data_IF_027504943496
#
_entry.id   IF_027504943496
#
_cell.length_a   1.000
_cell.length_b   1.000
_cell.length_c   1.000
_cell.angle_alpha   90.00
_cell.angle_beta   90.00
_cell.angle_gamma   90.00
#
_symmetry.space_group_name_H-M   'P 1'
#
loop_
_entity.id
_entity.type
_entity.pdbx_description
1 polymer ?
#
# COMPACT_ATOMS: atom_id res chain seq x y z
N UNK A 1 23.48 51.68 0.59
CA UNK A 1 22.41 50.88 -0.59
C UNK A 1 23.10 49.47 0.13
N UNK A 2 23.16 48.63 0.84
CA UNK A 2 23.95 47.38 1.08
C UNK A 2 22.95 46.29 0.14
N UNK A 3 22.82 45.36 -0.93
CA UNK A 3 22.35 44.61 -1.35
C UNK A 3 22.82 43.43 -0.67
N UNK A 4 21.82 43.33 0.04
CA UNK A 4 21.93 41.77 1.13
C UNK A 4 22.16 41.01 -0.27
N UNK A 5 23.02 40.21 -0.27
CA UNK A 5 23.11 39.18 -1.25
C UNK A 5 22.89 37.92 -0.35
N UNK A 6 21.62 37.18 -0.34
CA UNK A 6 21.22 36.13 0.76
C UNK A 6 22.26 34.74 -0.38
N UNK A 7 23.27 34.47 0.11
CA UNK A 7 23.73 32.84 -0.34
C UNK A 7 22.60 32.10 -0.96
N UNK A 8 22.10 31.91 -2.39
CA UNK A 8 21.43 30.94 -2.06
C UNK A 8 22.36 29.53 -1.76
N UNK A 9 21.36 28.84 -0.48
CA UNK A 9 22.08 27.89 0.11
C UNK A 9 21.88 26.71 -1.34
N UNK A 10 22.75 26.15 -1.70
CA UNK A 10 22.79 25.08 -2.68
C UNK A 10 21.68 24.21 -2.46
N UNK A 11 20.79 23.55 -3.54
CA UNK A 11 19.53 23.07 -3.30
C UNK A 11 20.06 21.65 -2.56
N UNK A 12 19.46 21.50 -1.55
CA UNK A 12 19.81 20.36 -0.95
C UNK A 12 19.66 18.99 -1.39
N UNK A 13 20.39 18.73 -2.57
CA UNK A 13 20.00 17.55 -3.28
C UNK A 13 19.71 16.21 -2.86
N UNK A 14 18.55 15.89 -2.56
CA UNK A 14 17.75 14.83 -1.51
C UNK A 14 18.11 13.59 -2.66
N UNK A 15 18.72 12.47 -2.09
CA UNK A 15 19.27 11.36 -2.85
C UNK A 15 17.80 10.42 -3.05
N UNK A 16 16.57 10.85 -2.04
CA UNK A 16 15.34 9.56 -1.99
C UNK A 16 14.26 10.74 -1.68
N UNK A 17 13.54 10.74 -1.98
CA UNK A 17 11.99 11.30 -2.25
C UNK A 17 10.80 10.27 -1.40
N UNK A 18 9.94 10.61 -0.52
CA UNK A 18 9.11 9.55 0.12
C UNK A 18 7.48 10.91 0.44
N UNK A 19 6.94 9.99 0.38
CA UNK A 19 5.35 11.08 0.68
C UNK A 19 5.45 11.19 2.47
N UNK A 20 4.77 12.45 2.51
CA UNK A 20 4.80 12.99 3.60
C UNK A 20 3.45 12.02 4.81
N UNK A 21 2.44 11.24 4.39
CA UNK A 21 1.71 10.79 4.92
C UNK A 21 2.07 8.97 4.72
N UNK A 22 2.26 7.93 5.32
CA UNK A 22 2.22 6.52 4.74
C UNK A 22 1.46 6.44 3.90
N UNK A 23 -0.03 6.75 4.60
CA UNK A 23 -1.01 6.15 3.33
C UNK A 23 -0.79 6.74 2.19
N UNK A 24 -0.48 7.27 1.67
CA UNK A 24 0.09 8.05 0.52
C UNK A 24 0.38 6.93 -0.67
N UNK A 25 1.05 5.73 -0.03
CA UNK A 25 1.50 5.13 -0.45
C UNK A 25 0.35 3.69 -1.14
N UNK A 26 -0.25 3.92 -0.74
CA UNK A 26 -1.46 3.21 -1.15
C UNK A 26 -3.06 3.23 -0.94
N UNK A 27 -3.24 4.09 -2.24
CA UNK A 27 -5.03 4.98 -1.69
C UNK A 27 -5.84 3.96 -2.22
N UNK A 28 -6.92 3.31 -1.22
CA UNK A 28 -8.33 3.28 -1.88
C UNK A 28 -9.39 4.35 -1.37
N UNK A 29 -10.06 4.81 -2.71
CA UNK A 29 -11.22 6.00 -2.98
C UNK A 29 -12.37 5.46 -3.71
N UNK A 30 -13.42 5.89 -3.26
CA UNK A 30 -15.05 6.01 -4.16
C UNK A 30 -14.54 6.57 -5.42
N UNK A 31 -15.76 6.85 -6.35
CA UNK A 31 -15.46 7.85 -7.45
C UNK A 31 -15.99 9.27 -7.09
N UNK A 32 -14.88 9.72 -7.95
CA UNK A 32 -15.02 11.39 -7.63
C UNK A 32 -14.90 12.16 -6.46
N UNK A 33 -13.77 11.48 -5.40
CA UNK A 33 -13.33 11.24 -4.63
C UNK A 33 -12.04 12.50 -4.72
N UNK A 34 -11.42 13.00 -4.09
CA UNK A 34 -9.74 13.98 -3.97
C UNK A 34 -9.09 13.27 -2.46
N UNK A 35 -7.51 13.10 -2.85
CA UNK A 35 -6.87 12.61 -1.92
C UNK A 35 -5.50 14.05 -1.96
N UNK A 36 -5.26 14.20 -1.09
CA UNK A 36 -4.14 15.21 -1.10
C UNK A 36 -2.50 14.28 -0.99
N UNK A 37 -1.80 14.34 -1.90
CA UNK A 37 -0.32 13.71 -1.57
C UNK A 37 0.87 14.77 -1.88
N UNK A 38 1.50 15.03 -0.82
CA UNK A 38 2.33 15.45 -0.52
C UNK A 38 3.99 15.00 -0.36
N UNK A 39 5.09 15.03 -0.90
CA UNK A 39 6.19 14.56 -1.37
C UNK A 39 7.42 15.42 -0.41
N UNK A 40 8.06 14.90 0.17
CA UNK A 40 8.80 14.98 0.94
C UNK A 40 10.59 14.83 0.52
N UNK A 41 12.06 15.34 0.33
CA UNK A 41 13.14 14.81 0.64
C UNK A 41 13.48 14.03 1.64
N UNK A 42 14.41 13.02 1.52
CA UNK A 42 14.96 12.38 2.66
C UNK A 42 16.30 12.78 2.36
N UNK A 43 16.82 12.84 3.62
CA UNK A 43 17.99 12.82 4.04
C UNK A 43 19.18 11.62 4.35
N UNK A 44 20.11 11.80 4.30
CA UNK A 44 20.83 10.34 4.55
C UNK A 44 21.00 9.72 6.14
N UNK A 45 19.92 9.95 6.64
CA UNK A 45 19.53 9.61 7.89
C UNK A 45 18.01 9.23 7.78
N UNK A 46 17.29 9.37 6.59
CA UNK A 46 15.97 9.34 6.69
C UNK A 46 14.73 10.18 7.04
N UNK A 47 15.24 11.66 7.95
CA UNK A 47 14.44 12.58 8.42
C UNK A 47 14.00 12.89 6.97
N UNK A 48 12.94 13.07 7.07
CA UNK A 48 12.13 14.00 5.93
C UNK A 48 12.11 15.74 6.34
N UNK A 49 12.42 16.23 5.03
CA UNK A 49 12.54 17.69 4.83
C UNK A 49 11.36 18.04 3.96
N UNK A 50 10.88 19.15 3.67
CA UNK A 50 10.04 19.90 2.87
C UNK A 50 11.47 20.44 1.88
N UNK A 51 11.00 20.54 0.77
CA UNK A 51 11.44 20.56 -0.08
C UNK A 51 11.71 21.89 -0.93
N UNK A 52 10.40 23.32 0.08
CA UNK A 52 10.59 24.46 -0.36
C UNK A 52 11.00 24.63 -1.99
N UNK A 53 12.17 25.80 -2.37
CA UNK A 53 12.33 26.52 -3.40
C UNK A 53 12.54 24.90 -4.35
N UNK A 54 12.85 23.48 -3.83
CA UNK A 54 13.00 22.53 -4.97
C UNK A 54 12.04 22.11 -5.18
N UNK A 55 10.56 22.40 -5.04
CA UNK A 55 9.37 22.00 -4.95
C UNK A 55 9.21 21.90 -7.08
N UNK A 56 9.92 23.18 -7.57
CA UNK A 56 10.07 23.64 -8.77
C UNK A 56 10.63 22.11 -9.82
N UNK A 57 11.05 21.41 -9.12
CA UNK A 57 11.84 20.20 -9.89
C UNK A 57 11.18 19.40 -9.74
N UNK A 58 9.99 19.31 -8.87
CA UNK A 58 9.21 17.73 -9.29
C UNK A 58 7.73 17.87 -10.09
N UNK A 59 7.56 16.91 -10.21
CA UNK A 59 6.73 16.42 -11.71
C UNK A 59 5.79 15.12 -11.40
N UNK A 60 4.97 15.41 -11.28
CA UNK A 60 3.58 14.61 -11.01
C UNK A 60 2.89 13.72 -12.11
N UNK A 61 2.68 12.66 -12.40
CA UNK A 61 2.16 11.83 -13.46
C UNK A 61 1.15 10.80 -13.01
N UNK A 62 0.57 10.42 -13.87
CA UNK A 62 -0.60 9.39 -13.72
C UNK A 62 -0.30 8.33 -14.73
N UNK A 63 -0.43 7.10 -14.48
CA UNK A 63 -0.19 6.19 -15.54
C UNK A 63 -1.37 5.78 -16.08
N UNK A 64 -2.38 6.05 -15.53
CA UNK A 64 -4.35 6.42 -16.11
C UNK A 64 -4.83 6.90 -15.68
N UNK A 65 -4.63 7.71 -16.85
CA UNK A 65 -5.94 9.84 -16.60
C UNK A 65 -7.41 9.22 -16.78
N UNK A 66 -7.97 8.05 -17.11
CA UNK A 66 -9.33 7.73 -16.79
C UNK A 66 -9.41 7.40 -15.22
N UNK A 67 -8.88 6.96 -14.81
CA UNK A 67 -9.13 6.26 -13.13
C UNK A 67 -8.71 7.60 -12.51
N UNK A 68 -7.41 8.66 -12.36
CA UNK A 68 -7.29 9.73 -11.80
C UNK A 68 -6.63 10.58 -12.53
N UNK A 69 -6.68 11.85 -12.32
CA UNK A 69 -6.26 13.15 -12.34
C UNK A 69 -5.59 14.14 -11.35
N UNK A 70 -4.54 15.09 -11.88
CA UNK A 70 -4.56 16.03 -11.02
C UNK A 70 -5.35 17.29 -10.89
N UNK A 71 -5.73 18.00 -10.06
CA UNK A 71 -6.90 18.89 -9.39
C UNK A 71 -5.52 20.68 -9.51
N UNK A 72 -5.70 21.07 -10.78
CA UNK A 72 -4.90 22.52 -10.53
C UNK A 72 -5.53 23.70 -11.32
N UNK A 73 -6.19 24.08 -10.60
CA UNK A 73 -7.77 24.65 -10.82
C UNK A 73 -9.23 24.55 -11.30
N UNK A 74 -9.38 24.73 -12.47
CA UNK A 74 -10.93 24.06 -12.96
C UNK A 74 -10.62 23.02 -13.92
N UNK A 75 -9.74 22.92 -14.35
CA UNK A 75 -9.44 21.89 -15.96
C UNK A 75 -8.29 20.91 -14.87
N UNK A 76 -8.81 20.16 -14.75
CA UNK A 76 -7.93 18.32 -14.62
C UNK A 76 -6.70 18.37 -15.33
N UNK A 77 -5.66 17.80 -14.75
CA UNK A 77 -4.47 17.64 -15.79
C UNK A 77 -4.37 16.28 -15.12
N UNK A 78 -3.56 15.83 -16.46
CA UNK A 78 -2.59 14.38 -16.89
C UNK A 78 -1.36 14.25 -15.89
N UNK A 79 -0.62 15.27 -15.88
CA UNK A 79 0.68 15.92 -14.74
C UNK A 79 0.54 17.29 -14.38
N UNK A 80 1.37 17.28 -13.61
CA UNK A 80 1.55 18.67 -12.66
C UNK A 80 3.25 18.82 -12.48
N UNK A 81 3.85 19.52 -12.80
CA UNK A 81 5.13 20.23 -12.40
C UNK A 81 5.42 21.10 -11.71
N UNK A 82 6.43 21.41 -10.86
CA UNK A 82 6.57 22.61 -10.34
C UNK A 82 5.89 22.75 -8.75
N UNK A 83 5.93 21.30 -7.92
CA UNK A 83 4.51 21.24 -6.98
C UNK A 83 5.14 20.47 -6.03
N UNK A 84 5.37 20.43 -5.18
CA UNK A 84 5.46 19.26 -4.04
C UNK A 84 4.16 18.83 -3.70
N UNK A 85 2.88 19.16 -3.71
CA UNK A 85 1.76 18.96 -3.24
C UNK A 85 0.78 19.23 -4.26
N UNK A 86 0.18 17.71 -4.26
CA UNK A 86 -1.40 17.59 -5.47
C UNK A 86 -2.52 17.13 -4.76
N UNK A 87 -3.67 17.52 -5.38
CA UNK A 87 -4.65 17.18 -5.44
C UNK A 87 -5.16 16.07 -6.30
N UNK A 88 -5.04 14.42 -6.17
CA UNK A 88 -5.59 13.76 -6.99
C UNK A 88 -7.04 13.90 -6.93
N UNK A 89 -7.83 13.29 -7.84
CA UNK A 89 -8.89 13.09 -8.18
C UNK A 89 -9.40 12.01 -8.63
N UNK A 90 -9.88 11.24 -7.88
CA UNK A 90 -10.67 9.65 -8.40
C UNK A 90 -11.70 10.06 -9.89
N UNK A 91 -11.86 9.06 -10.87
CA UNK A 91 -12.56 9.38 -11.87
C UNK A 91 -13.61 7.84 -12.14
N UNK A 92 -12.86 7.23 -12.76
CA UNK A 92 -13.79 5.71 -12.64
C UNK A 92 -12.91 4.66 -11.84
N UNK A 93 -13.85 3.62 -11.86
CA UNK A 93 -13.41 2.06 -11.08
C UNK A 93 -12.50 2.09 -12.03
N UNK A 94 -11.02 1.09 -11.40
CA UNK A 94 -10.17 0.84 -12.26
C UNK A 94 -8.80 1.10 -11.25
N UNK A 95 -7.30 1.12 -11.54
CA UNK A 95 -6.08 1.41 -10.97
C UNK A 95 -5.51 2.07 -11.72
N UNK A 96 -4.68 3.08 -11.31
CA UNK A 96 -3.47 3.75 -11.30
C UNK A 96 -1.99 4.15 -10.52
N UNK A 97 -1.13 4.20 -11.16
CA UNK A 97 0.12 4.54 -10.11
C UNK A 97 0.46 5.88 -11.04
N UNK A 98 0.23 6.91 -9.51
CA UNK A 98 0.58 8.25 -9.11
C UNK A 98 2.34 8.38 -9.12
N UNK A 99 2.79 9.23 -9.85
CA UNK A 99 4.76 9.21 -9.79
C UNK A 99 4.98 10.26 -9.34
N UNK A 100 5.48 10.88 -8.56
CA UNK A 100 6.19 11.68 -8.35
C UNK A 100 7.65 11.90 -8.35
N UNK A 101 8.32 12.52 -9.55
CA UNK A 101 10.11 12.40 -9.48
C UNK A 101 10.42 13.80 -9.62
N UNK A 102 11.75 13.46 -8.97
CA UNK A 102 12.44 15.11 -8.46
C UNK A 102 13.78 14.96 -8.94
N UNK A 103 13.54 15.87 -10.10
CA UNK A 103 14.56 16.00 -11.38
C UNK A 103 15.44 17.41 -10.80
N UNK A 104 16.52 17.38 -10.40
CA UNK A 104 17.74 18.55 -10.33
C UNK A 104 18.37 18.36 -11.25
N UNK A 105 18.81 19.74 -11.58
CA UNK A 105 19.84 19.79 -12.05
C UNK A 105 21.50 19.17 -12.29
N UNK A 106 21.83 18.97 -10.84
CA UNK A 106 22.67 18.30 -9.82
C UNK A 106 22.89 16.98 -9.38
N UNK A 107 21.55 16.13 -9.97
CA UNK A 107 21.53 14.54 -9.36
C UNK A 107 20.65 14.28 -10.17
N UNK A 108 21.11 12.96 -10.36
CA UNK A 108 20.04 11.69 -10.70
C UNK A 108 18.67 11.78 -10.25
N UNK A 109 17.69 11.84 -11.59
CA UNK A 109 16.44 12.13 -10.67
C UNK A 109 15.76 10.65 -9.70
N UNK A 110 15.20 10.84 -8.82
CA UNK A 110 14.19 9.98 -7.80
C UNK A 110 12.92 10.04 -7.91
N UNK A 111 12.42 9.04 -7.32
CA UNK A 111 11.11 8.68 -7.93
C UNK A 111 10.65 7.85 -6.78
N UNK A 112 9.04 8.15 -6.15
CA UNK A 112 8.19 7.30 -5.56
C UNK A 112 6.97 7.60 -5.84
N UNK A 113 6.52 6.47 -5.76
CA UNK A 113 5.16 5.60 -6.32
C UNK A 113 3.80 6.17 -5.06
N UNK A 114 2.90 6.16 -5.58
CA UNK A 114 1.38 5.91 -5.40
C UNK A 114 0.53 4.84 -6.02
N UNK A 115 0.19 3.77 -5.34
CA UNK A 115 -0.62 2.94 -6.08
C UNK A 115 -2.23 3.08 -5.39
N UNK A 116 -3.08 3.85 -6.31
CA UNK A 116 -3.75 4.29 -6.17
C UNK A 116 -5.51 3.62 -7.29
N UNK A 117 -6.32 2.82 -6.54
CA UNK A 117 -7.67 2.02 -6.76
C UNK A 117 -8.53 2.82 -6.77
N UNK A 118 -9.68 2.82 -7.43
CA UNK A 118 -10.81 3.36 -7.40
C UNK A 118 -11.69 2.04 -7.55
N UNK A 119 -12.62 1.97 -6.12
CA UNK A 119 -12.87 0.74 -6.17
C UNK A 119 -14.48 0.53 -6.77
N UNK A 120 -14.79 -0.31 -7.62
CA UNK A 120 -16.45 -0.49 -7.87
C UNK A 120 -17.41 -0.51 -7.15
N UNK A 121 -18.45 -0.78 -7.91
CA UNK A 121 -19.96 -0.12 -6.86
C UNK A 121 -20.19 -2.10 -6.62
N UNK A 122 -19.77 -2.72 -6.94
CA UNK A 122 -19.71 -4.28 -7.38
C UNK A 122 -19.04 -4.66 -6.20
N UNK A 123 -20.00 -5.48 -4.98
CA UNK A 123 -19.48 -6.43 -4.27
C UNK A 123 -18.89 -7.96 -4.96
N UNK A 124 -18.11 -8.61 -4.40
CA UNK A 124 -17.15 -10.03 -4.60
C UNK A 124 -17.76 -10.22 -3.17
N UNK A 125 -18.57 -11.44 -2.66
CA UNK A 125 -18.62 -11.73 -1.40
C UNK A 125 -17.45 -12.99 -0.99
N UNK A 126 -16.74 -13.50 -1.82
CA UNK A 126 -16.09 -14.38 -1.60
C UNK A 126 -15.39 -14.66 -2.81
N UNK A 127 -14.21 -15.40 -3.05
CA UNK A 127 -13.41 -16.16 -4.14
C UNK A 127 -13.10 -17.52 -3.93
N UNK A 128 -13.13 -18.48 -5.03
CA UNK A 128 -13.19 -19.78 -4.67
C UNK A 128 -12.10 -20.06 -5.01
N UNK A 129 -11.74 -21.36 -4.98
CA UNK A 129 -10.21 -22.53 -5.16
C UNK A 129 -9.13 -21.89 -5.16
N UNK A 130 -8.78 -20.65 -3.76
CA UNK A 130 -7.95 -19.90 -3.44
C UNK A 130 -6.31 -21.10 -2.87
N UNK A 131 -5.30 -21.57 -3.58
CA UNK A 131 -4.19 -22.54 -2.87
C UNK A 131 -3.12 -21.42 -2.07
N UNK A 132 -3.63 -21.25 -0.84
CA UNK A 132 -2.23 -20.52 0.15
C UNK A 132 -1.33 -21.32 0.33
N UNK A 133 0.07 -20.69 0.50
CA UNK A 133 0.92 -21.38 0.60
C UNK A 133 1.48 -20.34 1.95
N UNK A 134 1.85 -20.60 3.19
CA UNK A 134 2.86 -19.41 3.90
C UNK A 134 4.19 -20.08 4.63
N UNK A 135 5.44 -19.72 4.28
CA UNK A 135 6.48 -20.09 4.63
C UNK A 135 6.77 -19.01 5.82
N UNK A 136 6.67 -19.35 7.28
CA UNK A 136 8.00 -18.74 8.00
C UNK A 136 9.12 -19.07 7.88
N UNK A 137 9.45 -18.46 9.17
CA UNK A 137 11.05 -18.79 9.31
C UNK A 137 11.63 -19.03 10.81
N UNK A 138 10.67 -18.58 11.57
CA UNK A 138 10.88 -19.40 13.39
C UNK A 138 8.88 -19.75 13.55
N UNK A 139 7.87 -19.03 12.69
CA UNK A 139 6.79 -19.74 12.51
C UNK A 139 6.73 -20.65 11.51
N UNK A 140 5.66 -21.56 11.87
CA UNK A 140 5.04 -22.48 11.29
C UNK A 140 4.79 -22.50 9.89
N UNK A 141 5.53 -23.61 8.79
CA UNK A 141 4.76 -23.34 7.54
C UNK A 141 3.84 -24.64 7.54
N UNK A 142 2.48 -23.90 6.58
CA UNK A 142 1.35 -23.93 6.05
C UNK A 142 0.70 -24.29 4.92
N UNK A 143 -0.32 -25.00 4.41
CA UNK A 143 -0.65 -24.64 2.79
C UNK A 143 -2.33 -25.46 3.50
N UNK A 144 -2.83 -24.65 2.06
CA UNK A 144 -4.59 -24.49 2.13
C UNK A 144 -4.61 -25.16 0.41
N UNK A 145 -5.15 -25.94 0.02
CA UNK A 145 -5.49 -26.06 -0.98
C UNK A 145 -7.35 -25.76 -1.18
N UNK A 146 -7.36 -24.82 -2.42
CA UNK A 146 -8.97 -24.63 -2.97
C UNK A 146 -9.82 -24.26 -2.09
N UNK A 147 -9.26 -23.35 -1.05
CA UNK A 147 -10.30 -22.35 -0.40
C UNK A 147 -11.13 -21.65 -0.50
N UNK A 148 -12.04 -21.35 -0.06
CA UNK A 148 -12.90 -19.97 -0.50
C UNK A 148 -12.92 -19.17 0.59
N UNK A 149 -12.27 -17.67 -0.05
CA UNK A 149 -11.96 -16.62 1.03
C UNK A 149 -13.04 -15.76 1.29
N UNK A 150 -13.62 -15.65 2.18
CA UNK A 150 -14.59 -14.63 2.45
C UNK A 150 -14.11 -13.62 2.45
N UNK A 151 -15.11 -12.06 1.68
CA UNK A 151 -14.58 -10.91 2.28
C UNK A 151 -15.12 -10.18 3.32
N UNK A 152 -14.16 -9.72 4.12
CA UNK A 152 -14.30 -9.23 5.91
C UNK A 152 -13.52 -8.07 6.02
N UNK A 153 -14.19 -6.91 6.81
CA UNK A 153 -13.56 -5.99 7.27
C UNK A 153 -13.03 -6.09 8.24
N UNK A 154 -11.63 -5.46 8.25
CA UNK A 154 -10.62 -6.15 9.10
C UNK A 154 -10.76 -5.25 10.75
N UNK A 155 -11.18 -4.30 10.24
CA UNK A 155 -11.92 -3.02 11.34
C UNK A 155 -12.45 -3.65 12.17
N UNK A 156 -13.97 -4.40 11.78
CA UNK A 156 -14.91 -4.70 12.10
C UNK A 156 -14.70 -5.92 12.51
N UNK A 157 -13.24 -6.93 12.25
CA UNK A 157 -12.72 -8.42 12.79
C UNK A 157 -11.98 -7.44 14.19
N UNK A 158 -11.28 -6.44 14.69
CA UNK A 158 -10.98 -5.96 15.08
C UNK A 158 -9.31 -6.22 15.30
N UNK A 159 -8.59 -6.28 13.53
CA UNK A 159 -7.74 -6.85 13.65
C UNK A 159 -6.74 -5.55 13.45
N UNK A 160 -7.02 -4.83 13.02
CA UNK A 160 -6.68 -3.10 12.94
C UNK A 160 -7.87 -2.02 13.43
N UNK A 161 -7.24 -0.75 13.51
CA UNK A 161 -8.18 0.28 14.03
C UNK A 161 -8.25 1.29 12.81
N UNK A 162 -7.83 0.75 11.52
CA UNK A 162 -7.81 1.29 10.47
C UNK A 162 -7.40 0.77 9.42
N UNK A 163 -8.39 0.06 8.35
CA UNK A 163 -7.99 -0.19 6.66
C UNK A 163 -8.67 0.14 5.86
N UNK A 164 -8.11 1.80 6.08
CA UNK A 164 -8.46 2.98 4.82
C UNK A 164 -7.66 2.08 3.43
N UNK A 165 -7.05 1.75 3.66
CA UNK A 165 -6.13 1.02 2.40
C UNK A 165 -6.01 -0.53 2.27
N UNK A 166 -7.45 -1.39 2.39
CA UNK A 166 -7.77 -2.44 2.18
C UNK A 166 -9.15 -2.19 1.65
N UNK A 167 -9.20 -3.22 0.31
CA UNK A 167 -10.32 -3.43 -0.37
C UNK A 167 -11.54 -4.06 0.35
N UNK A 168 -12.46 -2.83 -0.45
CA UNK A 168 -13.99 -3.18 0.54
C UNK A 168 -15.03 -4.17 -0.27
N UNK A 169 -14.49 -4.32 -1.37
CA UNK A 169 -15.19 -4.86 -2.48
C UNK A 169 -14.71 -6.57 -2.82
N UNK A 170 -13.60 -6.53 -3.12
CA UNK A 170 -13.49 -7.77 -2.85
C UNK A 170 -12.11 -8.26 -2.11
N UNK A 171 -12.12 -9.85 -1.93
CA UNK A 171 -11.32 -10.41 -1.37
C UNK A 171 -9.90 -9.56 -1.94
N UNK A 172 -8.71 -10.02 -1.15
CA UNK A 172 -7.00 -9.37 -1.61
C UNK A 172 -6.68 -10.77 -0.82
N UNK A 173 -5.12 -10.76 -1.12
CA UNK A 173 -4.17 -11.41 -0.80
C UNK A 173 -4.04 -11.38 0.97
N UNK A 174 -4.17 -10.27 0.89
CA UNK A 174 -4.30 -10.43 2.59
C UNK A 174 -5.22 -10.84 3.18
N UNK A 175 -6.52 -10.84 2.54
CA UNK A 175 -7.57 -11.28 3.14
C UNK A 175 -7.55 -13.26 2.76
N UNK A 176 -6.91 -13.55 2.15
CA UNK A 176 -6.97 -15.16 2.14
C UNK A 176 -5.64 -15.46 2.92
N UNK A 177 -4.35 -14.98 3.54
CA UNK A 177 -3.68 -14.62 4.38
C UNK A 177 -3.98 -14.93 5.72
N UNK A 178 -4.93 -13.76 6.36
CA UNK A 178 -5.14 -13.97 7.81
C UNK A 178 -6.48 -14.44 7.80
N UNK A 179 -7.03 -15.21 6.83
CA UNK A 179 -8.26 -16.37 6.45
C UNK A 179 -7.73 -17.77 7.24
N UNK A 180 -6.70 -17.83 6.35
CA UNK A 180 -5.55 -18.85 6.57
C UNK A 180 -5.01 -19.10 7.46
N UNK A 181 -4.53 -18.37 8.59
CA UNK A 181 -3.92 -17.73 9.76
C UNK A 181 -5.13 -18.43 10.78
N UNK A 182 -5.59 -17.34 10.40
CA UNK A 182 -7.44 -18.03 11.69
C UNK A 182 -7.77 -19.79 11.51
N UNK A 183 -8.06 -19.91 10.37
CA UNK A 183 -8.51 -21.32 10.49
C UNK A 183 -6.96 -22.46 10.85
N UNK A 184 -6.24 -22.01 10.61
CA UNK A 184 -4.60 -23.00 10.71
C UNK A 184 -4.82 -22.76 12.44
N UNK A 185 -4.60 -21.44 13.20
CA UNK A 185 -4.02 -21.45 14.71
C UNK A 185 -5.44 -21.32 15.73
N UNK A 186 -6.51 -21.42 15.34
CA UNK A 186 -7.76 -21.55 15.90
C UNK A 186 -8.82 -22.30 15.64
N UNK A 187 -9.89 -22.71 16.87
CA UNK A 187 -11.21 -23.61 16.22
C UNK A 187 -11.78 -23.01 14.94
N UNK A 188 -11.31 -21.93 14.12
CA UNK A 188 -12.39 -21.70 13.33
C UNK A 188 -12.28 -22.72 12.03
N UNK A 189 -13.07 -22.78 11.05
CA UNK A 189 -12.93 -23.52 9.73
C UNK A 189 -13.23 -23.34 8.68
N UNK A 190 -13.41 -23.57 7.70
CA UNK A 190 -14.25 -23.11 6.47
C UNK A 190 -15.47 -23.25 6.20
N UNK A 191 -16.27 -23.59 8.05
CA UNK A 191 -17.33 -24.15 7.94
C UNK A 191 -17.90 -23.20 8.98
N UNK A 192 -17.22 -22.21 9.48
CA UNK A 192 -17.90 -21.37 10.41
C UNK A 192 -18.16 -19.86 9.73
N UNK A 193 -19.28 -19.13 9.55
CA UNK A 193 -19.71 -18.34 9.27
C UNK A 193 -18.83 -17.17 9.63
N UNK A 194 -18.51 -16.37 8.77
CA UNK A 194 -17.24 -15.43 8.77
C UNK A 194 -17.86 -14.54 9.92
N UNK A 195 -18.90 -13.70 9.67
CA UNK A 195 -19.33 -12.58 10.64
C UNK A 195 -19.14 -13.39 12.35
N UNK A 196 -19.11 -14.38 12.50
CA UNK A 196 -18.72 -15.61 13.94
C UNK A 196 -17.45 -15.83 14.14
N UNK A 197 -16.57 -15.42 13.36
CA UNK A 197 -14.94 -15.97 13.38
C UNK A 197 -14.76 -14.79 14.62
N UNK A 198 -14.10 -15.49 15.78
CA UNK A 198 -13.25 -15.68 16.74
C UNK A 198 -11.89 -14.89 16.10
N UNK A 199 -11.54 -13.66 15.90
CA UNK A 199 -10.63 -13.56 15.24
C UNK A 199 -9.02 -13.30 16.59
N UNK A 200 -9.55 -13.65 17.74
CA UNK A 200 -8.71 -13.54 18.73
C UNK A 200 -6.75 -14.06 18.32
N UNK A 201 -6.88 -15.09 17.61
CA UNK A 201 -5.59 -15.70 17.37
C UNK A 201 -4.64 -14.67 16.25
N UNK A 202 -5.51 -14.18 15.35
CA UNK A 202 -5.21 -13.07 14.13
C UNK A 202 -4.56 -11.84 15.19
N UNK A 203 -5.36 -11.40 16.06
CA UNK A 203 -5.52 -10.29 16.97
C UNK A 203 -4.15 -9.89 17.19
N UNK A 204 -3.80 -10.97 18.23
CA UNK A 204 -2.80 -11.71 19.09
C UNK A 204 -1.40 -11.75 18.37
N UNK A 205 -1.68 -11.73 16.95
CA UNK A 205 -0.02 -12.94 16.65
C UNK A 205 0.46 -11.95 15.83
N UNK A 206 -0.65 -11.39 14.25
CA UNK A 206 -0.45 -10.28 13.36
C UNK A 206 -0.37 -8.74 13.54
N UNK A 207 0.87 -7.71 13.37
CA UNK A 207 0.93 -6.75 13.01
C UNK A 207 0.77 -6.31 11.93
N UNK A 208 -0.19 -5.60 11.44
CA UNK A 208 -0.41 -4.24 10.56
C UNK A 208 -0.06 -3.31 10.36
N UNK A 209 0.61 -2.66 9.79
CA UNK A 209 0.92 -1.00 9.53
C UNK A 209 0.56 -0.39 8.70
N UNK A 210 0.38 1.01 8.58
CA UNK A 210 0.33 1.85 7.56
C UNK A 210 -1.31 1.40 6.78
N UNK A 211 -2.25 1.37 7.43
CA UNK A 211 -3.62 1.18 7.23
C UNK A 211 -4.09 -0.21 6.52
N UNK A 212 -3.23 -1.59 6.99
CA UNK A 212 -2.97 -2.81 6.33
C UNK A 212 -2.34 -2.73 5.03
N UNK A 213 -1.43 -2.14 4.98
CA UNK A 213 -0.97 -2.13 3.54
C UNK A 213 0.36 -2.86 4.47
N UNK A 214 0.69 -2.93 4.90
CA UNK A 214 2.00 -3.53 5.40
C UNK A 214 2.48 -4.77 6.87
N UNK A 215 2.52 -5.72 5.95
CA UNK A 215 2.15 -6.84 7.47
C UNK A 215 3.76 -7.10 7.72
N UNK A 216 3.83 -6.25 9.29
CA UNK A 216 5.21 -6.25 9.70
C UNK A 216 5.59 -7.43 10.51
N UNK A 217 4.59 -8.30 10.67
CA UNK A 217 4.77 -9.87 12.15
C UNK A 217 3.82 -10.45 11.91
N UNK A 218 4.23 -11.82 12.01
CA UNK A 218 3.51 -13.03 12.54
C UNK A 218 4.10 -13.93 13.56
N UNK A 219 3.61 -13.81 14.50
CA UNK A 219 4.15 -14.68 15.63
C UNK A 219 5.29 -14.15 16.32
N UNK A 220 6.59 -14.50 15.93
CA UNK A 220 7.95 -14.06 16.07
C UNK A 220 8.72 -13.93 14.86
N UNK A 221 8.18 -14.31 13.51
CA UNK A 221 8.80 -13.48 12.45
C UNK A 221 8.29 -12.21 12.54
N UNK A 222 8.96 -11.09 13.00
CA UNK A 222 8.75 -9.60 12.93
C UNK A 222 9.78 -8.83 12.02
N UNK A 223 9.20 -8.03 10.86
CA UNK A 223 10.32 -7.00 10.25
C UNK A 223 10.69 -5.70 10.90
N UNK A 224 9.55 -5.50 11.87
CA UNK A 224 10.14 -4.77 12.69
C UNK A 224 11.26 -4.80 13.77
N UNK A 225 11.44 -5.82 13.88
CA UNK A 225 13.24 -6.29 14.82
C UNK A 225 14.03 -6.99 13.95
N UNK A 226 13.80 -7.72 13.14
CA UNK A 226 14.81 -7.76 11.59
C UNK A 226 14.85 -7.21 10.41
N UNK A 227 15.86 -6.26 10.33
CA UNK A 227 16.08 -5.46 9.36
C UNK A 227 16.69 -6.14 8.15
N UNK A 228 16.53 -7.66 7.40
CA UNK A 228 17.33 -8.27 7.19
C UNK A 228 16.37 -8.98 6.25
N UNK A 229 15.08 -9.66 6.71
CA UNK A 229 13.95 -10.25 6.30
C UNK A 229 13.02 -9.43 6.77
N UNK A 230 11.61 -9.48 5.83
CA UNK A 230 10.37 -8.73 5.77
C UNK A 230 9.34 -10.13 5.48
N UNK A 231 7.90 -9.65 5.56
CA UNK A 231 7.20 -11.19 4.52
C UNK A 231 6.56 -10.10 3.37
N UNK A 232 6.86 -11.33 2.67
CA UNK A 232 6.60 -10.61 1.07
C UNK A 232 5.71 -11.61 0.80
N UNK A 233 5.09 -11.56 -0.18
CA UNK A 233 4.31 -11.95 -0.94
C UNK A 233 4.06 -11.85 -2.40
N UNK A 234 3.71 -13.42 -3.05
CA UNK A 234 3.42 -13.18 -5.01
C UNK A 234 1.78 -13.80 -4.52
N UNK A 235 1.34 -13.75 -6.26
CA UNK A 235 0.09 -13.89 -6.57
C UNK A 235 0.21 -14.86 -8.01
N UNK A 236 -0.01 -16.13 -8.25
CA UNK A 236 0.19 -16.70 -9.27
C UNK A 236 1.77 -16.36 -9.90
N UNK A 237 2.37 -16.81 -8.35
CA UNK A 237 4.12 -16.56 -9.03
C UNK A 237 4.74 -14.79 -9.14
N UNK A 238 3.41 -14.06 -9.73
CA UNK A 238 3.79 -12.92 -9.45
C UNK A 238 3.92 -11.80 -8.55
N UNK A 239 5.32 -11.09 -7.71
CA UNK A 239 5.01 -10.73 -6.81
C UNK A 239 4.95 -8.82 -7.08
N UNK A 240 3.68 -8.63 -6.90
CA UNK A 240 2.99 -7.72 -7.21
C UNK A 240 3.83 -5.89 -6.93
N UNK A 241 3.99 -5.38 -7.31
CA UNK A 241 4.63 -3.75 -7.08
C UNK A 241 3.46 -3.03 -6.26
N UNK A 242 2.97 -3.65 -5.76
CA UNK A 242 1.47 -2.82 -4.38
C UNK A 242 1.25 -3.69 -3.49
N UNK A 243 0.81 -3.20 -2.52
CA UNK A 243 0.43 -3.98 -0.90
C UNK A 243 -0.62 -5.36 -1.29
N UNK A 244 -0.82 -6.27 -0.47
CA UNK A 244 -1.51 -7.14 -0.30
C UNK A 244 -2.40 -7.28 -0.33
N UNK A 245 -2.74 -5.92 0.83
CA UNK A 245 -4.12 -5.04 0.93
C UNK A 245 -5.07 -4.57 -0.14
N UNK A 246 -4.14 -4.23 -1.37
CA UNK A 246 -5.13 -4.14 -2.55
C UNK A 246 -4.54 -5.21 -3.60
N UNK A 247 -4.58 -6.32 -3.90
CA UNK A 247 -3.80 -6.98 -4.88
C UNK A 247 -5.29 -8.03 -4.68
N UNK A 248 -6.54 -8.04 -5.57
CA UNK A 248 -7.71 -8.60 -5.47
C UNK A 248 -7.45 -10.18 -6.10
N UNK A 249 -8.27 -10.61 -4.88
CA UNK A 249 -8.12 -12.14 -6.08
C UNK A 249 -8.94 -12.45 -6.83
N UNK A 250 -8.53 -13.39 -7.64
CA UNK A 250 -9.20 -14.24 -8.82
C UNK A 250 -9.41 -15.80 -8.64
N UNK A 251 -10.66 -16.37 -8.79
CA UNK A 251 -10.77 -17.64 -8.82
C UNK A 251 -9.61 -18.44 -9.29
N UNK A 252 -9.18 -19.62 -8.81
CA UNK A 252 -7.88 -20.49 -8.26
C UNK A 252 -6.75 -19.75 -8.52
N UNK A 253 -6.54 -18.51 -7.77
CA UNK A 253 -5.20 -18.07 -7.66
C UNK A 253 -4.32 -18.79 -6.48
N UNK A 254 -3.08 -18.56 -7.00
CA UNK A 254 -2.07 -19.40 -5.63
C UNK A 254 -1.92 -17.71 -5.29
N UNK A 255 -1.28 -17.50 -3.90
CA UNK A 255 -0.95 -16.79 -3.00
C UNK A 255 0.47 -17.33 -2.03
N UNK A 256 1.53 -17.51 -2.20
CA UNK A 256 2.68 -17.46 -1.02
C UNK A 256 2.86 -16.34 -0.32
N UNK A 257 3.24 -16.46 1.04
CA UNK A 257 3.67 -15.68 1.60
C UNK A 257 5.01 -16.22 2.56
N UNK A 258 5.86 -15.39 2.54
CA UNK A 258 7.31 -16.08 3.08
C UNK A 258 8.01 -15.18 3.77
N UNK A 259 8.39 -15.10 5.07
CA UNK A 259 9.74 -14.49 5.40
C UNK A 259 11.07 -14.41 5.26
N UNK A 260 11.26 -13.81 3.98
CA UNK A 260 12.35 -14.07 2.92
C UNK A 260 13.23 -12.39 3.44
N UNK A 261 14.50 -12.68 3.51
CA UNK A 261 16.28 -11.89 3.23
C UNK A 261 15.20 -10.83 1.94
N UNK A 262 15.33 -9.20 2.40
CA UNK A 262 15.66 -7.87 1.45
C UNK A 262 16.53 -8.48 0.56
#
# INVERSE_FOLDING_TARGET
>A
MAIFAIPAMAATDYPMITFEDSADFTVIKGYLQTEVMTVQGLDSSYVKHDLGADEQYVTWTSSNTNVVRFRDGIIPKTSITGKDTVTVQTLIPGTAVVTATYDTPTADPVTVTSYVVVEGTTTTSSVSGIDIDVDGYNTSDFSFAGLTVPLFDLSDAGITDNDNDVLKKTPTALHAFLYALEIQNSTETTSTPIGSFDWDWVKDNVVLNSEGSYLQAVGTDDGGTDWTRGWQFTVNDDAPEHAASVAPLTTNAEVTWGFLPW
#
